data_IF_928615642773
#
_entry.id   IF_928615642773
#
_cell.length_a   1.000
_cell.length_b   1.000
_cell.length_c   1.000
_cell.angle_alpha   90.00
_cell.angle_beta   90.00
_cell.angle_gamma   90.00
#
_symmetry.space_group_name_H-M   'P 1'
#
loop_
_entity.id
_entity.type
_entity.pdbx_description
1 polymer ?
#
# COMPACT_ATOMS: atom_id res chain seq x y z
N UNK A 1 4.40 -12.32 7.39
CA UNK A 1 5.72 -12.06 6.07
C UNK A 1 5.81 -10.69 6.19
N UNK A 2 7.01 -9.93 5.63
CA UNK A 2 7.57 -8.35 5.71
C UNK A 2 8.08 -8.61 4.35
N UNK A 3 7.73 -7.22 3.56
CA UNK A 3 8.23 -6.58 2.26
C UNK A 3 9.60 -5.52 2.87
N UNK A 4 10.24 -5.37 2.06
CA UNK A 4 11.65 -4.41 2.18
C UNK A 4 11.21 -3.66 0.87
N UNK A 5 10.81 -2.49 0.91
CA UNK A 5 10.96 -1.57 -0.13
C UNK A 5 11.73 -0.82 -0.09
N UNK A 6 12.13 0.04 -1.76
CA UNK A 6 13.00 0.89 -1.52
C UNK A 6 12.26 2.11 -2.51
N UNK A 7 12.34 3.39 -2.39
CA UNK A 7 11.58 3.95 -3.41
C UNK A 7 12.23 4.34 -5.00
N UNK A 8 11.52 3.61 -5.73
CA UNK A 8 12.04 4.20 -7.25
C UNK A 8 11.46 5.15 -7.88
N UNK A 9 11.92 5.89 -8.69
CA UNK A 9 11.12 7.32 -8.81
C UNK A 9 10.05 8.07 -7.77
N UNK A 10 8.91 7.63 -7.84
CA UNK A 10 7.85 8.34 -7.86
C UNK A 10 7.27 7.48 -6.33
N UNK A 11 7.17 6.11 -6.89
CA UNK A 11 6.52 5.07 -6.01
C UNK A 11 6.89 4.01 -4.99
N UNK A 12 7.34 3.64 -4.03
CA UNK A 12 7.69 2.45 -3.35
C UNK A 12 7.31 1.36 -3.57
N UNK A 13 8.57 0.79 -3.98
CA UNK A 13 8.83 -0.80 -5.10
C UNK A 13 8.91 -2.35 -4.23
N UNK A 14 8.05 -3.28 -3.70
CA UNK A 14 8.99 -3.94 -3.18
C UNK A 14 9.98 -5.00 -4.13
N UNK A 15 11.41 -4.62 -3.39
CA UNK A 15 12.44 -5.38 -3.43
C UNK A 15 12.46 -7.22 -3.16
N UNK A 16 12.51 -7.40 -1.81
CA UNK A 16 12.00 -8.51 -1.36
C UNK A 16 11.18 -8.87 -1.04
N UNK A 17 10.66 -10.15 -0.05
CA UNK A 17 9.38 -10.45 0.97
C UNK A 17 9.91 -11.37 1.30
N UNK A 18 9.85 -11.83 2.80
CA UNK A 18 10.37 -13.00 3.97
C UNK A 18 9.66 -13.00 4.64
N UNK A 19 9.58 -14.27 5.68
CA UNK A 19 9.03 -14.25 7.05
C UNK A 19 9.45 -14.12 8.37
N UNK A 20 11.28 -13.44 8.20
CA UNK A 20 11.52 -12.70 9.16
C UNK A 20 11.59 -11.22 8.84
N UNK A 21 11.32 -10.22 9.87
CA UNK A 21 11.92 -8.99 10.26
C UNK A 21 13.15 -8.10 9.20
N UNK A 22 13.31 -7.91 8.03
CA UNK A 22 14.50 -7.51 7.57
C UNK A 22 15.03 -6.38 8.46
N UNK A 23 16.28 -6.61 7.65
CA UNK A 23 17.27 -5.43 8.14
C UNK A 23 17.16 -4.33 7.34
N UNK A 24 17.08 -2.86 7.50
CA UNK A 24 16.59 -2.35 6.65
C UNK A 24 18.00 -1.12 6.61
N UNK A 25 18.30 -0.62 5.33
CA UNK A 25 19.25 0.17 4.88
C UNK A 25 18.98 1.41 5.33
N UNK A 26 19.10 2.85 4.79
CA UNK A 26 19.18 3.84 4.98
C UNK A 26 18.00 4.89 4.34
N UNK A 27 17.67 3.66 3.33
CA UNK A 27 16.47 4.45 2.00
C UNK A 27 15.79 3.18 1.84
N UNK A 28 15.74 2.22 2.65
CA UNK A 28 14.34 1.47 2.36
C UNK A 28 13.61 1.51 3.68
N UNK A 29 11.99 1.10 3.68
CA UNK A 29 11.11 1.04 4.41
C UNK A 29 10.44 -0.49 4.54
N UNK A 30 9.82 -1.02 5.64
CA UNK A 30 9.36 -2.42 5.45
C UNK A 30 7.57 -2.41 6.02
N UNK A 31 7.02 -3.39 5.12
CA UNK A 31 5.26 -3.60 5.76
C UNK A 31 5.56 -4.73 5.89
N UNK A 32 4.79 -5.10 7.00
CA UNK A 32 3.82 -6.60 7.52
C UNK A 32 3.01 -7.06 6.98
N UNK A 33 3.02 -8.16 6.25
CA UNK A 33 2.37 -8.23 5.58
C UNK A 33 1.27 -10.10 6.22
N UNK A 34 0.09 -9.78 6.33
CA UNK A 34 -0.73 -11.03 6.56
C UNK A 34 -0.97 -12.18 5.33
N UNK A 35 -0.88 -13.39 5.68
CA UNK A 35 -1.07 -14.28 4.47
C UNK A 35 -2.74 -14.83 4.31
N UNK A 36 -3.35 -14.82 3.69
CA UNK A 36 -4.76 -15.00 3.13
C UNK A 36 -4.89 -15.85 2.99
N UNK A 37 -4.26 -16.99 1.48
CA UNK A 37 -4.34 -17.63 1.05
C UNK A 37 -2.95 -17.87 0.28
N UNK A 38 -3.15 -19.44 -0.01
CA UNK A 38 -1.98 -19.76 -0.78
C UNK A 38 -2.65 -20.68 -1.31
N UNK A 39 -2.32 -20.88 -3.13
CA UNK A 39 -2.79 -21.63 -4.11
C UNK A 39 -2.26 -21.84 -5.35
N UNK A 40 -1.94 -22.74 -6.11
CA UNK A 40 -0.97 -22.94 -7.51
C UNK A 40 0.22 -21.96 -7.30
N UNK A 41 1.59 -22.55 -6.21
CA UNK A 41 2.74 -21.87 -5.80
C UNK A 41 2.62 -20.04 -5.84
N UNK A 42 1.49 -19.32 -5.67
CA UNK A 42 0.81 -18.35 -5.42
C UNK A 42 0.54 -18.08 -3.89
N UNK A 43 1.11 -16.53 -3.53
CA UNK A 43 0.42 -16.49 -2.04
C UNK A 43 -0.21 -15.13 -2.27
N UNK A 44 -1.39 -14.88 -1.69
CA UNK A 44 -2.33 -14.18 -1.56
C UNK A 44 -2.04 -13.06 -0.25
N UNK A 45 -1.59 -12.09 0.24
CA UNK A 45 -1.21 -11.13 1.10
C UNK A 45 -2.05 -9.46 1.10
N UNK A 46 -2.51 -9.40 2.60
CA UNK A 46 -2.91 -8.14 3.14
C UNK A 46 -1.96 -7.34 3.69
N UNK A 47 -1.51 -6.14 3.80
CA UNK A 47 -0.66 -5.12 4.08
C UNK A 47 -1.34 -4.26 4.99
N UNK A 48 -2.57 -4.28 5.00
CA UNK A 48 -3.40 -3.20 5.88
C UNK A 48 -3.45 -2.23 5.21
N UNK A 49 -3.07 -1.96 3.82
CA UNK A 49 -3.91 -0.39 2.97
C UNK A 49 -4.58 -1.23 1.82
N UNK A 50 -5.30 -2.03 1.92
CA UNK A 50 -6.28 -2.73 1.13
C UNK A 50 -7.46 -1.49 1.42
N UNK A 51 -7.90 -0.80 2.18
CA UNK A 51 -9.35 -0.38 1.78
C UNK A 51 -8.93 1.33 2.48
N UNK A 52 -9.75 1.98 2.16
CA UNK A 52 -9.69 3.74 2.94
C UNK A 52 -10.54 4.18 2.76
N UNK A 53 -11.40 4.76 4.32
CA UNK A 53 -12.54 5.11 4.51
C UNK A 53 -13.03 6.77 3.48
N UNK A 54 -14.20 7.08 3.57
CA UNK A 54 -14.77 7.37 2.64
C UNK A 54 -15.93 7.73 2.94
N UNK A 55 -16.38 9.04 2.99
CA UNK A 55 -17.69 9.61 3.53
C UNK A 55 -19.10 8.93 2.52
N UNK A 56 -19.77 8.37 3.31
CA UNK A 56 -20.92 7.89 3.04
C UNK A 56 -21.73 8.94 1.84
N UNK A 57 -21.94 8.32 0.85
CA UNK A 57 -22.77 8.60 -1.05
C UNK A 57 -21.32 9.77 -1.29
N UNK A 58 -20.08 9.32 -1.58
CA UNK A 58 -19.05 10.15 -1.76
C UNK A 58 -18.27 9.21 -2.73
N UNK A 59 -17.99 7.59 -2.37
CA UNK A 59 -17.84 6.07 -2.82
C UNK A 59 -17.46 6.29 -4.15
N UNK A 60 -19.10 6.57 -4.92
CA UNK A 60 -19.48 5.69 -6.32
C UNK A 60 -18.88 6.51 -7.18
N UNK A 61 -18.10 8.11 -6.89
CA UNK A 61 -17.65 8.99 -8.07
C UNK A 61 -16.36 8.96 -7.92
N UNK A 62 -15.42 8.33 -6.76
CA UNK A 62 -13.86 8.48 -6.66
C UNK A 62 -13.68 6.57 -7.29
N UNK A 63 -15.12 6.04 -7.39
CA UNK A 63 -14.48 4.72 -8.03
C UNK A 63 -14.68 4.90 -9.64
N UNK A 64 -15.50 5.74 -10.16
CA UNK A 64 -15.77 6.57 -11.43
C UNK A 64 -13.99 7.07 -12.28
N UNK A 65 -14.36 7.79 -11.15
CA UNK A 65 -12.52 8.58 -11.52
C UNK A 65 -11.81 7.79 -11.36
N UNK A 66 -11.64 6.77 -10.62
CA UNK A 66 -10.39 5.62 -10.44
C UNK A 66 -10.81 4.77 -11.73
N UNK A 67 -11.47 4.41 -12.29
CA UNK A 67 -11.58 4.21 -13.61
C UNK A 67 -11.01 4.29 -15.04
N UNK A 68 -10.87 5.72 -14.74
CA UNK A 68 -10.11 6.77 -16.14
C UNK A 68 -9.33 7.40 -15.72
N UNK A 69 -8.53 7.03 -14.68
CA UNK A 69 -7.39 8.31 -14.10
C UNK A 69 -6.30 7.36 -13.29
N UNK A 70 -5.21 8.20 -13.14
CA UNK A 70 -4.07 6.97 -12.64
C UNK A 70 -4.47 7.45 -10.83
N UNK A 71 -4.46 6.13 -9.98
CA UNK A 71 -4.49 6.12 -8.93
C UNK A 71 -3.23 5.82 -8.16
N UNK A 72 -3.11 6.61 -6.64
CA UNK A 72 -1.98 6.35 -6.06
C UNK A 72 -2.50 6.67 -4.88
N UNK A 73 -1.39 6.21 -3.53
CA UNK A 73 -2.11 6.89 -2.60
C UNK A 73 -0.14 6.87 -1.47
N UNK A 74 -0.64 7.99 -0.27
CA UNK A 74 -0.02 8.13 0.70
C UNK A 74 0.38 7.10 1.73
N UNK A 75 1.20 6.33 1.67
CA UNK A 75 0.93 5.27 2.94
C UNK A 75 2.04 5.71 4.16
N UNK A 76 1.73 5.97 4.95
CA UNK A 76 2.65 5.61 6.44
C UNK A 76 3.01 4.30 6.76
N UNK A 77 4.26 4.51 7.36
CA UNK A 77 4.73 2.80 8.14
C UNK A 77 5.62 3.21 9.18
N UNK A 78 5.59 2.73 9.92
CA UNK A 78 6.50 2.60 11.15
C UNK A 78 7.56 1.57 11.80
N UNK A 79 8.35 2.25 12.65
CA UNK A 79 9.52 1.33 13.00
C UNK A 79 8.96 -0.26 13.12
N UNK A 80 7.84 -0.91 13.51
CA UNK A 80 7.13 -2.30 13.94
C UNK A 80 7.03 -2.78 12.16
N UNK A 81 6.87 -1.90 11.17
CA UNK A 81 6.49 -2.59 9.70
C UNK A 81 4.71 -2.26 9.41
N UNK A 82 4.36 -1.96 10.41
CA UNK A 82 2.49 -1.50 10.65
C UNK A 82 2.79 -0.05 9.32
N UNK A 83 1.74 -0.47 8.57
CA UNK A 83 1.34 0.22 7.56
C UNK A 83 -0.05 0.56 7.53
N UNK A 84 -0.35 2.15 7.42
CA UNK A 84 -1.59 2.82 6.85
C UNK A 84 -1.75 3.54 5.98
N UNK A 85 -2.88 3.20 5.64
CA UNK A 85 -3.11 4.45 4.27
C UNK A 85 -3.39 5.36 4.50
N UNK A 86 -2.83 6.46 4.26
CA UNK A 86 -2.95 8.31 4.91
C UNK A 86 -3.89 8.91 3.70
N UNK A 87 -3.51 9.10 2.43
CA UNK A 87 -4.17 9.72 1.59
C UNK A 87 -4.58 9.06 0.13
N UNK A 88 -5.32 8.97 -0.14
CA UNK A 88 -5.75 8.59 -1.58
C UNK A 88 -5.79 9.85 -2.74
N UNK A 89 -4.84 9.54 -3.96
CA UNK A 89 -4.35 10.52 -5.17
C UNK A 89 -5.69 9.92 -5.84
N UNK A 90 -5.70 11.20 -6.72
CA UNK A 90 -6.44 10.74 -8.05
C UNK A 90 -5.64 11.81 -9.26
N UNK A 91 -4.93 11.76 -10.21
CA UNK A 91 -3.54 12.33 -11.09
C UNK A 91 -2.85 13.16 -9.93
N UNK A 92 -2.44 12.70 -8.78
CA UNK A 92 -1.48 13.18 -8.07
C UNK A 92 -1.82 14.18 -7.19
N UNK A 93 -3.74 14.16 -7.29
CA UNK A 93 -3.92 15.18 -6.34
C UNK A 93 -5.05 14.84 -5.62
N UNK A 94 -4.64 15.37 -3.95
CA UNK A 94 -5.25 14.60 -3.36
C UNK A 94 -6.97 14.52 -3.41
N UNK A 95 -7.49 13.23 -2.75
CA UNK A 95 -9.41 13.43 -2.71
C UNK A 95 -9.32 13.89 -1.65
N UNK A 96 -10.73 15.21 -1.92
CA UNK A 96 -11.28 16.24 -0.81
C UNK A 96 -12.98 15.71 -1.19
N UNK A 97 -13.20 15.95 0.22
CA UNK A 97 -14.38 15.33 0.22
C UNK A 97 -15.50 16.72 0.64
#
# INVERSE_FOLDING_TARGET
MYASLSKKEKFWTIDSVSHTKPNLNENQVCMKGRVTSSYNNGISAEWGIESYFVPERKGRPIERQRSAENVSVIVSVDSACSSVLKELLINDEPVKF
#
